data_IF_559643125688
#
_entry.id   IF_559643125688
#
_cell.length_a   1.000
_cell.length_b   1.000
_cell.length_c   1.000
_cell.angle_alpha   90.00
_cell.angle_beta   90.00
_cell.angle_gamma   90.00
#
_symmetry.space_group_name_H-M   'P 1'
#
loop_
_entity.id
_entity.type
_entity.pdbx_description
1 polymer ?
#
# COMPACT_ATOMS: atom_id res chain seq x y z
N UNK A 1 -19.34 -6.71 -6.00
CA UNK A 1 -18.22 -6.73 -5.06
C UNK A 1 -17.83 -5.42 -5.18
N UNK A 2 -17.01 -4.86 -4.70
CA UNK A 2 -16.38 -3.40 -4.68
C UNK A 2 -15.14 -4.16 -5.12
N UNK A 3 -14.43 -2.90 -5.97
CA UNK A 3 -13.00 -3.10 -7.05
C UNK A 3 -11.82 -2.96 -6.00
N UNK A 4 -10.97 -3.80 -5.92
CA UNK A 4 -10.17 -3.76 -4.85
C UNK A 4 -8.77 -3.08 -5.22
N UNK A 5 -7.80 -2.11 -5.24
CA UNK A 5 -7.12 -1.44 -5.21
C UNK A 5 -5.72 -1.53 -4.15
N UNK A 6 -5.01 -1.88 -4.59
CA UNK A 6 -3.63 -2.11 -3.75
C UNK A 6 -2.12 -0.95 -4.04
N UNK A 7 -1.99 -0.33 -2.83
CA UNK A 7 -1.00 0.74 -3.16
C UNK A 7 0.24 0.69 -2.11
N UNK A 8 1.22 -0.26 -2.89
CA UNK A 8 2.58 -0.18 -2.55
C UNK A 8 3.35 0.98 -2.10
N UNK A 9 3.39 1.02 -0.99
CA UNK A 9 3.89 2.65 -0.61
C UNK A 9 5.61 2.41 -0.05
N UNK A 10 6.17 3.06 -0.09
CA UNK A 10 7.66 3.26 0.60
C UNK A 10 7.38 3.67 2.29
N UNK A 11 8.56 3.09 3.11
CA UNK A 11 8.37 3.91 4.57
C UNK A 11 8.24 5.19 3.80
N UNK A 12 7.68 6.21 4.75
CA UNK A 12 7.23 7.29 4.52
C UNK A 12 7.92 8.13 5.90
N UNK A 13 8.53 9.80 5.54
CA UNK A 13 9.04 10.50 6.39
C UNK A 13 8.25 11.10 7.09
N UNK A 14 6.81 10.90 7.14
CA UNK A 14 5.54 11.34 8.34
C UNK A 14 5.77 13.06 8.20
N UNK A 15 6.35 13.76 6.80
CA UNK A 15 5.86 15.08 6.61
C UNK A 15 6.50 15.09 4.68
N UNK A 16 5.27 15.31 4.10
CA UNK A 16 5.71 15.74 2.65
C UNK A 16 5.00 15.39 1.90
N UNK A 17 5.08 15.90 0.35
CA UNK A 17 3.95 16.29 -0.68
C UNK A 17 3.99 14.55 -1.22
N UNK A 18 4.33 13.81 -0.74
CA UNK A 18 4.20 12.13 -1.22
C UNK A 18 3.09 12.11 -0.34
N UNK A 19 3.47 12.21 1.14
CA UNK A 19 2.09 11.77 1.98
C UNK A 19 1.12 12.44 1.85
N UNK A 20 0.58 13.81 1.65
CA UNK A 20 -0.05 14.51 0.91
C UNK A 20 -1.12 14.18 -0.01
N UNK A 21 -0.25 13.57 -1.22
CA UNK A 21 -0.82 13.23 -2.63
C UNK A 21 -1.28 12.27 -2.01
N UNK A 22 -0.88 11.11 -1.28
CA UNK A 22 -1.19 9.51 -1.11
C UNK A 22 -2.97 9.96 -0.39
N UNK A 23 -2.54 10.84 0.85
CA UNK A 23 -3.97 10.68 1.31
C UNK A 23 -4.91 11.36 0.21
N UNK A 24 -4.42 12.37 -0.32
CA UNK A 24 -5.87 12.99 -1.24
C UNK A 24 -6.39 11.72 -2.23
N UNK A 25 -5.24 11.11 -3.11
CA UNK A 25 -5.80 9.92 -3.63
C UNK A 25 -6.63 8.93 -3.36
N UNK A 26 -5.99 8.40 -2.17
CA UNK A 26 -6.72 8.00 -1.28
C UNK A 26 -8.46 8.09 -1.04
N UNK A 27 -8.44 9.36 -0.23
CA UNK A 27 -9.39 9.31 -0.47
C UNK A 27 -10.10 9.59 -1.46
N UNK A 28 -10.13 9.87 -2.53
CA UNK A 28 -10.51 9.70 -3.96
C UNK A 28 -11.08 8.55 -4.22
N UNK A 29 -10.37 7.63 -4.08
CA UNK A 29 -10.57 5.97 -4.23
C UNK A 29 -11.99 5.99 -3.55
N UNK A 30 -11.78 5.92 -2.32
CA UNK A 30 -12.35 5.75 -1.45
C UNK A 30 -13.99 6.65 -1.67
N UNK A 31 -14.22 7.27 -2.02
CA UNK A 31 -15.56 8.37 -2.38
C UNK A 31 -15.83 7.71 -3.18
N UNK A 32 -14.90 7.33 -4.22
CA UNK A 32 -15.66 6.53 -5.61
C UNK A 32 -15.65 4.50 -5.05
N UNK A 33 -16.08 4.40 -4.22
CA UNK A 33 -16.33 3.33 -3.66
C UNK A 33 -15.65 1.84 -3.77
N UNK A 34 -14.24 2.64 -4.38
CA UNK A 34 -12.87 1.57 -4.03
C UNK A 34 -13.02 1.00 -2.63
N UNK A 35 -12.29 -0.42 -2.42
CA UNK A 35 -11.79 -0.83 -1.44
C UNK A 35 -9.88 -1.05 -1.26
N UNK A 36 -9.73 -0.22 -0.48
CA UNK A 36 -8.14 0.54 -0.77
C UNK A 36 -7.40 -0.10 0.25
N UNK A 37 -6.31 -1.14 -0.07
CA UNK A 37 -5.11 -1.69 0.78
C UNK A 37 -3.84 -1.00 0.57
N UNK A 38 -3.76 -0.02 1.50
CA UNK A 38 -2.05 0.23 1.47
C UNK A 38 -0.95 -0.46 2.23
N UNK A 39 -0.09 -0.69 1.50
CA UNK A 39 0.69 -1.86 1.91
C UNK A 39 2.28 -1.17 1.70
N UNK A 40 2.56 -0.91 3.31
CA UNK A 40 4.50 -0.73 4.07
C UNK A 40 4.96 -1.90 3.88
N UNK A 41 5.57 -2.23 2.90
CA UNK A 41 6.84 -3.36 3.24
C UNK A 41 7.80 -3.17 3.96
N UNK A 42 7.94 -1.60 4.64
CA UNK A 42 8.94 -1.29 5.66
C UNK A 42 8.13 -0.65 6.35
N UNK A 43 8.24 -0.50 7.97
CA UNK A 43 8.02 0.49 8.73
C UNK A 43 8.11 2.11 8.93
N UNK A 44 7.32 2.78 9.14
CA UNK A 44 7.03 4.07 8.67
C UNK A 44 7.53 4.78 10.38
N UNK A 45 7.99 5.64 10.45
CA UNK A 45 9.01 6.08 11.82
C UNK A 45 7.99 7.34 12.35
N UNK A 46 7.21 8.21 11.53
CA UNK A 46 5.99 8.66 11.60
C UNK A 46 4.75 8.68 11.35
N UNK A 47 3.74 8.74 12.49
CA UNK A 47 2.17 7.70 11.63
C UNK A 47 1.35 8.47 11.31
N UNK A 48 2.05 10.11 12.63
CA UNK A 48 0.39 11.43 12.39
C UNK A 48 0.18 11.71 11.09
N UNK A 49 0.71 11.88 9.87
CA UNK A 49 0.06 12.00 8.76
C UNK A 49 -1.13 10.73 7.86
N UNK A 50 -1.30 9.36 8.81
CA UNK A 50 -2.23 9.05 8.61
C UNK A 50 -3.66 9.37 9.05
N UNK A 51 -3.50 10.18 9.95
CA UNK A 51 -4.96 10.89 10.74
C UNK A 51 -5.31 12.11 9.40
N UNK A 52 -4.52 12.23 8.09
CA UNK A 52 -5.64 12.40 7.18
C UNK A 52 -6.46 11.26 5.63
N UNK A 53 -6.44 10.16 6.32
CA UNK A 53 -7.49 9.77 5.52
C UNK A 53 -8.96 9.61 6.00
N UNK A 54 -9.72 9.61 5.01
CA UNK A 54 -11.03 8.99 5.81
C UNK A 54 -11.28 7.93 6.30
N UNK A 55 -11.85 8.23 7.80
CA UNK A 55 -12.44 6.62 7.94
C UNK A 55 -13.31 6.13 7.51
N UNK A 56 -12.66 4.92 7.18
CA UNK A 56 -13.93 3.96 6.20
C UNK A 56 -13.11 2.64 6.34
N UNK A 57 -14.00 1.64 6.61
CA UNK A 57 -14.04 0.15 6.41
C UNK A 57 -13.32 -0.07 5.23
N UNK A 58 -13.65 0.86 4.15
CA UNK A 58 -12.70 0.54 2.78
C UNK A 58 -11.33 0.50 2.81
N UNK A 59 -10.73 1.12 3.95
CA UNK A 59 -9.12 1.26 3.86
C UNK A 59 -8.34 0.66 4.71
N UNK A 60 -7.49 -0.23 4.36
CA UNK A 60 -6.88 -1.18 5.18
C UNK A 60 -5.62 -0.84 5.10
N UNK A 61 -4.85 -0.81 6.12
CA UNK A 61 -3.26 -0.19 6.00
C UNK A 61 -2.30 -1.39 6.65
N UNK A 62 -1.68 -1.82 6.23
CA UNK A 62 -0.61 -3.27 5.94
C UNK A 62 1.12 -2.87 6.04
N UNK A 63 1.61 -3.24 7.15
CA UNK A 63 2.64 -2.75 7.63
C UNK A 63 3.70 -3.70 7.59
N UNK A 64 4.60 -4.56 7.03
CA UNK A 64 5.53 -5.25 7.77
C UNK A 64 6.40 -4.72 8.95
N UNK A 65 6.07 -4.64 9.92
CA UNK A 65 6.69 -4.50 11.19
C UNK A 65 7.74 -5.63 11.71
N UNK A 66 7.64 -7.18 10.87
CA UNK A 66 8.56 -8.08 11.31
C UNK A 66 9.95 -7.43 10.37
N UNK A 67 11.07 -6.41 10.43
CA UNK A 67 12.29 -6.15 9.83
C UNK A 67 12.71 -7.75 10.31
N UNK A 68 12.76 -8.48 9.60
CA UNK A 68 13.75 -10.09 9.46
C UNK A 68 13.52 -10.97 9.09
N UNK A 69 12.58 -11.33 9.35
CA UNK A 69 11.43 -12.97 9.26
C UNK A 69 11.06 -12.97 7.64
N UNK A 70 10.54 -12.02 6.97
CA UNK A 70 9.83 -11.93 5.65
C UNK A 70 10.50 -10.95 4.55
N UNK A 71 10.98 -11.37 4.01
CA UNK A 71 11.75 -10.31 2.61
C UNK A 71 11.00 -9.73 2.42
N UNK A 72 11.36 -8.17 1.37
CA UNK A 72 9.90 -7.61 1.15
C UNK A 72 8.91 -8.17 -0.13
N UNK A 73 9.90 -8.48 -0.99
CA UNK A 73 9.48 -9.90 -1.80
C UNK A 73 7.96 -10.42 -1.97
N UNK A 74 8.78 -11.28 -0.73
CA UNK A 74 7.65 -12.51 0.10
C UNK A 74 6.70 -11.95 0.74
N UNK A 75 6.35 -10.96 1.32
CA UNK A 75 5.38 -9.75 2.20
C UNK A 75 4.39 -9.01 1.17
N UNK A 76 5.48 -8.47 -0.04
CA UNK A 76 4.61 -7.83 -1.15
C UNK A 76 3.37 -9.19 -1.68
N UNK A 77 4.44 -10.56 -2.16
CA UNK A 77 3.44 -11.56 -2.85
C UNK A 77 2.38 -12.08 -2.07
N UNK A 78 2.88 -12.27 -0.72
CA UNK A 78 1.85 -12.86 0.31
C UNK A 78 0.49 -11.61 0.07
N UNK A 79 0.71 -10.63 0.38
CA UNK A 79 -0.36 -9.84 0.56
C UNK A 79 -1.51 -9.39 -0.76
N UNK A 80 -0.29 -9.29 -2.16
CA UNK A 80 -1.15 -9.75 -3.30
C UNK A 80 -2.24 -10.93 -3.70
N UNK A 81 -1.29 -12.08 -3.46
CA UNK A 81 -1.85 -13.35 -2.99
C UNK A 81 -3.70 -13.55 -2.62
N UNK A 82 -3.40 -12.81 -1.56
CA UNK A 82 -4.57 -12.40 -0.24
C UNK A 82 -5.56 -11.91 -0.87
N UNK A 83 -5.13 -10.49 -0.87
CA UNK A 83 -5.84 -9.38 -1.37
C UNK A 83 -6.81 -9.23 -2.53
N UNK A 84 -5.90 -9.88 -3.59
CA UNK A 84 -6.30 -10.27 -5.32
C UNK A 84 -6.97 -8.84 -5.58
N UNK A 85 -5.81 -7.72 -5.85
CA UNK A 85 -6.52 -6.36 -6.31
C UNK A 85 -6.23 -6.84 -7.65
N UNK A 86 -7.28 -5.64 -8.46
CA UNK A 86 -7.62 -5.71 -9.76
C UNK A 86 -6.20 -5.06 -10.23
N UNK A 87 -6.05 -3.79 -9.54
CA UNK A 87 -5.07 -2.80 -9.76
C UNK A 87 -4.41 -2.48 -8.62
N UNK A 88 -3.02 -2.89 -9.08
CA UNK A 88 -1.53 -2.64 -8.13
C UNK A 88 -1.02 -1.17 -8.71
N UNK A 89 -0.95 -0.29 -7.74
CA UNK A 89 -0.06 1.17 -7.85
C UNK A 89 1.28 1.24 -7.23
N UNK A 90 2.35 0.83 -7.96
CA UNK A 90 3.84 1.07 -7.03
C UNK A 90 3.75 2.62 -6.94
N UNK A 91 4.42 2.92 -5.86
CA UNK A 91 5.19 3.99 -5.33
C UNK A 91 6.48 4.07 -5.34
N UNK A 92 7.47 4.05 -6.47
CA UNK A 92 8.62 4.04 -6.58
C UNK A 92 9.34 3.27 -7.45
N UNK A 93 10.52 3.22 -7.67
CA UNK A 93 11.01 2.24 -8.78
C UNK A 93 11.61 0.89 -8.33
N UNK A 94 11.55 0.81 -6.68
CA UNK A 94 11.84 -0.50 -5.99
C UNK A 94 10.67 -1.50 -5.54
N UNK A 95 9.69 -0.64 -5.46
CA UNK A 95 8.30 -1.43 -5.48
C UNK A 95 7.77 -2.24 -7.25
N UNK A 96 7.98 -1.34 -7.80
CA UNK A 96 7.90 -1.63 -9.25
C UNK A 96 8.88 -3.04 -9.89
N UNK A 97 9.92 -2.84 -9.28
CA UNK A 97 11.11 -4.50 -9.50
C UNK A 97 10.22 -5.12 -8.90
N UNK A 98 9.95 -5.47 -7.41
CA UNK A 98 9.45 -6.61 -6.64
C UNK A 98 8.59 -6.84 -7.56
N UNK A 99 7.30 -6.27 -7.68
CA UNK A 99 5.75 -6.11 -8.64
C UNK A 99 6.14 -7.20 -9.68
N UNK A 100 7.20 -6.98 -10.49
CA UNK A 100 7.67 -7.83 -11.99
C UNK A 100 8.01 -8.58 -11.55
N UNK A 101 8.93 -8.73 -10.76
CA UNK A 101 9.30 -10.11 -10.42
C UNK A 101 7.88 -11.24 -9.96
N UNK A 102 7.43 -10.61 -9.55
CA UNK A 102 5.98 -11.43 -9.05
C UNK A 102 4.65 -11.98 -10.08
N UNK A 103 5.12 -10.77 -10.67
CA UNK A 103 4.00 -11.11 -12.13
C UNK A 103 3.96 -12.63 -13.14
N UNK A 104 5.58 -12.40 -13.03
CA UNK A 104 6.50 -14.07 -13.79
C UNK A 104 6.17 -14.88 -13.28
N UNK A 105 5.35 -15.03 -11.73
CA UNK A 105 5.04 -16.07 -10.65
C UNK A 105 3.58 -16.51 -11.07
N UNK A 106 2.59 -15.50 -11.58
CA UNK A 106 1.43 -15.40 -11.16
C UNK A 106 0.59 -15.38 -12.71
#
# INVERSE_FOLDING_TARGET
MKSRICIIAPPMSGRGGTESALIEFTNILIRNKYEVNLLFPEDTQYNEWKNGFIQSDSLHLIVNKQYNKVGKSLFIAYNLFRIKPKLVVCMGPNMIRFVSKIKNIY
#
